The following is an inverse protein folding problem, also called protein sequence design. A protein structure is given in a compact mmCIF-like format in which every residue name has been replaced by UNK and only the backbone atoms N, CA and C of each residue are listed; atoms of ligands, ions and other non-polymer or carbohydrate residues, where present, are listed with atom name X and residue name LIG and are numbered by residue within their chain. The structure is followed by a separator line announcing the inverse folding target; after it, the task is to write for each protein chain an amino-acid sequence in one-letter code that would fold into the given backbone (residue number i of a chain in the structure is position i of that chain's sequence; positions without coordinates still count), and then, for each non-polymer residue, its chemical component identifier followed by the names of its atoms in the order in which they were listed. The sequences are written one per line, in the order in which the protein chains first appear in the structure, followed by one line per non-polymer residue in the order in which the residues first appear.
data_IF_368975076880
#
_entry.id   IF_368975076880
#
_cell.length_a   1.000
_cell.length_b   1.000
_cell.length_c   1.000
_cell.angle_alpha   90.00
_cell.angle_beta   90.00
_cell.angle_gamma   90.00
#
_symmetry.space_group_name_H-M   'P 1'
#
loop_
_entity.id
_entity.type
_entity.pdbx_description
1 polymer ?
#
# COMPACT_ATOMS: atom_id res chain seq x y z
N UNK A 1 27.42 -9.07 36.34
CA UNK A 1 26.10 -9.93 36.51
C UNK A 1 25.70 -10.29 35.21
N UNK A 2 25.84 -11.95 34.80
CA UNK A 2 25.70 -12.16 33.94
C UNK A 2 24.33 -13.06 33.82
N UNK A 3 22.99 -12.33 33.06
CA UNK A 3 21.61 -13.28 33.37
C UNK A 3 21.74 -14.39 32.60
N UNK A 4 22.05 -15.43 32.94
CA UNK A 4 21.48 -16.73 31.90
C UNK A 4 20.13 -17.12 31.97
N UNK A 5 19.77 -17.18 30.77
CA UNK A 5 17.79 -17.46 30.93
C UNK A 5 18.14 -18.72 31.13
N UNK A 6 17.09 -19.25 32.35
CA UNK A 6 16.73 -20.59 32.43
C UNK A 6 15.37 -20.62 31.42
N UNK A 7 15.81 -21.19 30.66
CA UNK A 7 14.99 -21.57 29.48
C UNK A 7 14.47 -22.58 29.60
N UNK A 8 13.33 -23.43 30.02
CA UNK A 8 12.68 -24.89 29.81
C UNK A 8 12.90 -24.73 28.29
N UNK A 9 13.19 -26.43 28.06
CA UNK A 9 13.28 -26.73 26.95
C UNK A 9 11.30 -26.31 25.38
N UNK A 10 10.73 -26.32 26.11
CA UNK A 10 9.45 -25.49 25.98
C UNK A 10 10.04 -24.07 25.28
N UNK A 11 10.29 -23.40 26.26
CA UNK A 11 11.04 -21.92 25.91
C UNK A 11 11.89 -22.05 25.15
N UNK A 12 13.14 -23.14 25.01
CA UNK A 12 13.73 -23.25 23.81
C UNK A 12 13.38 -23.05 22.31
N UNK A 13 11.92 -23.81 22.40
CA UNK A 13 11.62 -24.16 21.03
C UNK A 13 10.33 -22.61 20.47
N UNK A 14 9.92 -22.41 21.84
CA UNK A 14 9.41 -21.09 21.27
C UNK A 14 10.30 -19.86 20.79
N UNK A 15 11.52 -19.66 21.49
CA UNK A 15 12.26 -18.97 21.29
C UNK A 15 13.03 -19.03 19.82
N UNK A 16 12.84 -20.48 19.19
CA UNK A 16 13.81 -20.70 18.07
C UNK A 16 12.49 -20.41 17.09
N UNK A 17 11.34 -21.24 17.19
CA UNK A 17 10.46 -20.65 16.48
C UNK A 17 10.26 -19.16 16.05
N UNK A 18 9.98 -18.00 17.07
CA UNK A 18 9.78 -16.88 16.78
C UNK A 18 10.89 -16.63 15.96
N UNK A 19 12.66 -16.85 16.28
CA UNK A 19 13.20 -16.38 15.54
C UNK A 19 13.29 -16.17 14.31
N UNK A 20 12.89 -17.69 13.72
CA UNK A 20 12.46 -18.41 11.97
C UNK A 20 11.68 -17.33 11.61
N UNK A 21 10.44 -17.23 12.44
CA UNK A 21 9.09 -16.35 12.09
C UNK A 21 9.73 -14.74 11.67
N UNK A 22 10.52 -14.54 12.18
CA UNK A 22 11.22 -13.21 12.36
C UNK A 22 12.66 -13.23 11.42
N UNK A 23 12.88 -13.99 11.14
CA UNK A 23 13.76 -13.95 9.72
C UNK A 23 13.02 -13.97 8.74
N UNK A 24 11.61 -14.97 8.55
CA UNK A 24 11.45 -14.95 7.47
C UNK A 24 10.58 -13.68 6.82
N UNK A 25 9.81 -13.12 7.54
CA UNK A 25 8.83 -11.91 7.51
C UNK A 25 10.22 -10.09 7.19
N UNK A 26 11.59 -10.66 7.66
CA UNK A 26 12.39 -9.81 7.08
C UNK A 26 13.06 -10.24 5.73
N UNK A 27 12.60 -11.62 4.91
CA UNK A 27 13.26 -12.15 4.07
C UNK A 27 11.95 -11.76 2.37
N UNK A 28 10.77 -11.18 3.17
CA UNK A 28 9.87 -10.79 2.23
C UNK A 28 9.97 -9.82 2.00
N UNK A 29 10.70 -8.99 0.75
CA UNK A 29 10.94 -7.17 0.65
C UNK A 29 9.39 -7.14 0.50
N UNK A 30 9.01 -5.96 1.69
CA UNK A 30 7.83 -5.52 1.07
C UNK A 30 7.28 -5.56 -0.46
N UNK A 31 6.98 -6.34 -0.93
CA UNK A 31 6.32 -6.10 -1.93
C UNK A 31 5.42 -5.20 -2.14
N UNK A 32 5.95 -3.66 -1.79
CA UNK A 32 4.93 -2.49 -2.42
C UNK A 32 5.68 -2.88 -3.72
N UNK A 33 4.34 -3.05 -4.57
CA UNK A 33 4.27 -3.59 -6.04
C UNK A 33 4.11 -2.01 -6.82
N UNK A 34 5.64 -2.05 -7.20
CA UNK A 34 6.38 -0.98 -7.35
C UNK A 34 7.16 -0.99 -8.49
N UNK A 35 7.38 -1.71 -9.09
CA UNK A 35 7.95 -1.92 -10.45
C UNK A 35 6.74 -1.58 -11.94
N UNK A 36 5.92 -1.89 -11.74
CA UNK A 36 5.17 -1.77 -12.85
C UNK A 36 3.45 -1.63 -12.90
N UNK A 37 3.19 -0.70 -13.61
CA UNK A 37 1.36 -0.25 -13.81
C UNK A 37 0.59 -1.42 -14.51
N UNK A 38 -0.73 -1.48 -14.37
CA UNK A 38 -1.34 -2.64 -14.95
C UNK A 38 -1.37 -3.17 -16.28
N UNK A 39 -1.32 -1.87 -16.74
CA UNK A 39 -0.99 -1.72 -18.49
C UNK A 39 0.38 -2.22 -18.99
N UNK A 40 1.25 -2.62 -17.89
CA UNK A 40 2.82 -2.58 -18.19
C UNK A 40 3.71 -1.43 -18.50
N UNK A 41 3.23 -0.11 -17.71
CA UNK A 41 4.14 1.30 -17.93
C UNK A 41 4.47 1.24 -16.59
N UNK A 42 5.97 2.05 -17.03
CA UNK A 42 6.54 2.40 -15.82
C UNK A 42 5.45 3.56 -15.04
N UNK A 43 6.04 3.68 -13.68
CA UNK A 43 5.27 4.78 -13.29
C UNK A 43 5.57 6.28 -13.70
N UNK A 44 4.89 6.99 -13.82
CA UNK A 44 5.06 8.66 -14.15
C UNK A 44 5.78 9.31 -13.31
N UNK A 45 7.15 10.20 -12.91
CA UNK A 45 7.23 10.48 -11.73
C UNK A 45 6.58 12.12 -11.31
N UNK A 46 5.52 12.63 -10.46
CA UNK A 46 4.87 13.46 -10.39
C UNK A 46 5.52 14.45 -9.61
N UNK A 47 5.24 15.64 -10.53
CA UNK A 47 6.25 17.02 -10.26
C UNK A 47 5.23 18.07 -9.01
N UNK A 48 3.80 16.94 -8.59
CA UNK A 48 2.82 17.45 -7.60
C UNK A 48 2.16 16.22 -7.22
N UNK A 49 1.77 16.39 -5.47
CA UNK A 49 0.84 15.50 -5.39
C UNK A 49 -0.10 15.71 -5.35
N UNK A 50 -0.90 13.79 -5.77
CA UNK A 50 -2.46 14.03 -6.74
C UNK A 50 -3.50 15.02 -6.23
N UNK A 51 -4.45 15.65 -6.59
CA UNK A 51 -5.11 16.40 -5.46
C UNK A 51 -6.55 15.41 -4.70
N UNK A 52 -6.89 14.80 -5.68
CA UNK A 52 -8.42 13.48 -5.60
C UNK A 52 -8.00 12.54 -4.26
N UNK A 53 -6.71 11.62 -4.79
CA UNK A 53 -5.99 10.46 -4.75
C UNK A 53 -4.93 10.85 -3.62
N UNK A 54 -4.73 11.77 -3.12
CA UNK A 54 -3.79 12.63 -2.56
C UNK A 54 -2.95 11.21 -1.05
N UNK A 55 -4.30 10.84 -0.59
CA UNK A 55 -3.62 9.65 0.65
C UNK A 55 -3.08 8.13 0.30
N UNK A 56 -3.58 8.38 -1.13
CA UNK A 56 -2.62 7.12 -1.62
C UNK A 56 -1.47 7.43 -2.59
N UNK A 57 -1.35 8.31 -3.00
CA UNK A 57 -0.01 8.59 -3.75
C UNK A 57 0.68 8.75 -2.98
N UNK A 58 1.12 7.97 -2.22
CA UNK A 58 2.32 7.91 -1.13
C UNK A 58 4.33 8.14 -1.65
N UNK A 59 4.03 8.28 -3.04
CA UNK A 59 5.78 8.65 -3.34
C UNK A 59 5.48 9.57 -4.42
N UNK A 60 7.42 9.76 -4.88
CA UNK A 60 7.09 10.52 -6.37
C UNK A 60 6.90 10.20 -7.78
N UNK A 61 6.30 8.62 -7.52
CA UNK A 61 5.95 8.26 -8.71
C UNK A 61 4.87 7.42 -8.98
N UNK A 62 3.78 7.58 -9.21
CA UNK A 62 2.61 7.30 -9.65
C UNK A 62 2.19 6.87 -11.11
N UNK A 63 1.27 5.69 -11.20
CA UNK A 63 1.20 5.28 -12.61
C UNK A 63 0.09 5.99 -13.60
N UNK A 64 -0.94 7.06 -12.83
CA UNK A 64 -1.58 8.08 -13.23
C UNK A 64 -1.20 9.57 -13.03
N UNK A 65 -1.28 10.45 -13.97
CA UNK A 65 -1.10 11.85 -13.93
C UNK A 65 -2.30 12.65 -13.18
N UNK A 66 -2.15 14.06 -13.13
CA UNK A 66 -3.00 14.83 -13.02
C UNK A 66 -4.51 14.73 -13.51
N UNK A 67 -4.30 14.70 -14.51
CA UNK A 67 -5.80 14.64 -15.40
C UNK A 67 -6.01 13.43 -15.28
N UNK A 68 -5.66 12.16 -14.94
CA UNK A 68 -6.41 11.21 -15.07
C UNK A 68 -6.83 11.23 -13.71
N UNK A 69 -6.39 11.65 -12.22
CA UNK A 69 -6.80 11.90 -10.99
C UNK A 69 -8.12 12.96 -11.05
N UNK A 70 -8.06 13.86 -11.62
CA UNK A 70 -9.32 14.92 -11.91
C UNK A 70 -10.31 14.59 -12.86
N UNK A 71 -10.20 13.34 -13.74
CA UNK A 71 -10.62 12.73 -14.88
C UNK A 71 -11.46 11.11 -13.15
N UNK A 72 -11.28 10.90 -12.34
CA UNK A 72 -11.61 9.90 -11.48
C UNK A 72 -12.24 10.62 -10.62
N UNK A 73 -11.90 12.17 -10.36
CA UNK A 73 -12.73 12.84 -9.25
C UNK A 73 -14.31 13.59 -9.90
N UNK A 74 -13.89 13.42 -11.52
CA UNK A 74 -15.46 13.79 -12.00
C UNK A 74 -16.39 12.56 -12.11
N UNK A 75 -15.92 11.62 -12.20
CA UNK A 75 -16.22 9.93 -12.01
C UNK A 75 -16.94 9.50 -10.79
N UNK A 76 -16.16 9.86 -9.84
CA UNK A 76 -16.71 9.90 -8.07
C UNK A 76 -17.81 11.31 -7.86
N UNK A 77 -17.24 11.97 -7.94
CA UNK A 77 -18.82 13.43 -8.25
C UNK A 77 -20.33 12.57 -8.70
N UNK A 78 -20.30 12.23 -10.06
CA UNK A 78 -21.02 11.94 -11.27
C UNK A 78 -21.55 10.28 -10.47
N UNK A 79 -21.41 9.43 -9.79
CA UNK A 79 -21.49 8.21 -8.88
C UNK A 79 -22.98 8.95 -7.73
N UNK A 80 -22.70 10.05 -6.99
CA UNK A 80 -23.66 10.71 -6.49
C UNK A 80 -23.43 10.32 -4.51
N UNK A 81 -22.71 9.22 -4.72
CA UNK A 81 -22.89 8.78 -3.30
C UNK A 81 -22.88 9.52 -2.16
N UNK A 82 -24.55 8.99 -1.59
CA UNK A 82 -24.55 9.58 -0.71
C UNK A 82 -23.98 9.65 1.14
N UNK A 83 -23.72 7.90 1.25
CA UNK A 83 -23.04 7.67 2.35
C UNK A 83 -21.54 7.89 2.33
N UNK A 84 -21.77 8.42 2.90
CA UNK A 84 -20.06 8.72 3.27
C UNK A 84 -19.11 7.62 3.65
N UNK A 85 -19.21 6.34 4.63
CA UNK A 85 -18.78 5.50 4.33
C UNK A 85 -18.37 4.74 3.49
N UNK A 86 -19.10 4.38 2.35
CA UNK A 86 -19.56 4.21 1.07
C UNK A 86 -18.61 4.76 0.02
N UNK A 87 -18.46 6.22 0.16
CA UNK A 87 -18.43 7.51 -0.58
C UNK A 87 -16.65 7.34 -0.88
N UNK A 88 -16.32 7.03 1.06
CA UNK A 88 -14.64 6.29 1.22
C UNK A 88 -13.95 5.39 0.86
N UNK A 89 -15.06 4.30 1.00
CA UNK A 89 -14.80 3.02 0.01
C UNK A 89 -14.72 3.42 -1.23
N UNK A 90 -15.34 3.78 -2.21
CA UNK A 90 -15.44 3.74 -3.08
C UNK A 90 -14.19 4.63 -3.82
N UNK A 91 -13.96 5.67 -3.20
CA UNK A 91 -13.01 6.62 -3.54
C UNK A 91 -11.57 5.85 -2.60
N UNK A 92 -11.13 4.98 -1.91
CA UNK A 92 -10.14 4.13 -1.53
C UNK A 92 -10.16 2.86 -2.67
N UNK A 93 -11.23 2.32 -3.45
CA UNK A 93 -10.76 1.34 -4.43
C UNK A 93 -11.09 2.07 -5.77
N UNK A 94 -11.27 3.30 -6.02
CA UNK A 94 -10.75 4.42 -7.30
C UNK A 94 -9.16 4.72 -7.37
N UNK A 95 -8.97 4.96 -6.10
CA UNK A 95 -7.63 5.46 -5.65
C UNK A 95 -6.36 4.18 -5.61
N UNK A 96 -6.97 3.10 -5.18
CA UNK A 96 -5.95 1.23 -4.93
C UNK A 96 -6.29 0.69 -6.42
N UNK A 97 -7.28 0.95 -7.17
CA UNK A 97 -7.01 0.03 -8.49
C UNK A 97 -6.14 0.99 -9.25
N UNK A 98 -5.70 2.47 -8.68
CA UNK A 98 -5.23 3.42 -9.50
C UNK A 98 -3.59 3.10 -9.08
N UNK A 99 -2.96 2.62 -8.31
CA UNK A 99 -1.91 2.31 -7.93
C UNK A 99 -1.51 1.27 -8.90
N UNK A 100 -2.34 0.40 -9.83
CA UNK A 100 -1.95 -0.63 -10.74
C UNK A 100 -2.66 0.42 -12.19
N UNK A 101 -3.72 0.28 -11.98
CA UNK A 101 -4.47 0.52 -13.89
C UNK A 101 -4.53 2.13 -13.88
N UNK A 102 -4.29 2.65 -14.95
CA UNK A 102 -4.48 4.10 -15.62
C UNK A 102 -4.61 3.50 -16.97
#
# INVERSE_FOLDING_TARGET
MQMRPIVSGRGLLLVLVCSCLAAWSSLVPAARALQLCTDGRAPVPLNRTLGFCSSYGGGSSSCCDDASDAALRRQFEAMKVADAACAAAVKSVLCAVITQLC
#
